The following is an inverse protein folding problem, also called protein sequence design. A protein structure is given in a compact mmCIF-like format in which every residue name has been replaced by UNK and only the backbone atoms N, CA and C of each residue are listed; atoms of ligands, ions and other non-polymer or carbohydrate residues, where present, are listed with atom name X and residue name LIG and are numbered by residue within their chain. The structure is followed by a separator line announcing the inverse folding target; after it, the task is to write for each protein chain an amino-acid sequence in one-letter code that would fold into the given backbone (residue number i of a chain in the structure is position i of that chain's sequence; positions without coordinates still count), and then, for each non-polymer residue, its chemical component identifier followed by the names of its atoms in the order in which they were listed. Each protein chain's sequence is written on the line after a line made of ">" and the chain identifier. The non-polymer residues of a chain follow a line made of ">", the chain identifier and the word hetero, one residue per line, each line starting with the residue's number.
data_IF_553573191555
#
_entry.id   IF_553573191555
#
_cell.length_a   1.000
_cell.length_b   1.000
_cell.length_c   1.000
_cell.angle_alpha   90.00
_cell.angle_beta   90.00
_cell.angle_gamma   90.00
#
_symmetry.space_group_name_H-M   'P 1'
#
loop_
_entity.id
_entity.type
_entity.pdbx_description
1 polymer ?
#
# COMPACT_ATOMS: atom_id res chain seq x y z
N UNK A 1 8.36 -39.57 63.78
CA UNK A 1 7.43 -40.96 63.62
C UNK A 1 7.65 -41.48 62.61
N UNK A 2 8.09 -42.32 61.97
CA UNK A 2 9.03 -42.78 62.45
C UNK A 2 9.87 -43.95 61.16
N UNK A 3 11.19 -43.75 60.70
CA UNK A 3 12.15 -44.39 60.27
C UNK A 3 12.06 -45.74 59.16
N UNK A 4 13.08 -45.35 57.70
CA UNK A 4 13.73 -45.61 57.85
C UNK A 4 14.45 -47.53 57.35
N UNK A 5 15.34 -47.34 56.32
CA UNK A 5 16.09 -48.72 56.11
C UNK A 5 15.90 -48.97 54.31
N UNK A 6 16.81 -49.16 53.52
CA UNK A 6 18.32 -48.94 54.04
C UNK A 6 18.91 -49.19 52.62
N UNK A 7 19.63 -47.92 52.28
CA UNK A 7 21.24 -47.63 52.96
C UNK A 7 22.16 -49.10 52.37
N UNK A 8 23.08 -48.12 51.69
CA UNK A 8 24.57 -49.11 51.04
C UNK A 8 24.74 -50.14 50.80
N UNK A 9 25.47 -50.50 49.35
CA UNK A 9 27.00 -50.22 48.98
C UNK A 9 28.17 -50.92 50.29
N UNK A 10 28.63 -51.48 48.84
CA UNK A 10 29.77 -51.68 49.13
C UNK A 10 30.92 -52.91 48.25
N UNK A 11 31.14 -52.40 47.18
CA UNK A 11 32.85 -52.53 47.03
C UNK A 11 33.57 -53.91 46.99
N UNK A 12 34.19 -54.37 45.98
CA UNK A 12 35.55 -54.68 46.27
C UNK A 12 36.19 -55.06 44.42
N UNK A 13 36.69 -54.15 43.75
CA UNK A 13 38.33 -54.22 43.60
C UNK A 13 37.89 -55.06 41.58
N UNK A 14 38.64 -54.17 40.85
CA UNK A 14 39.64 -54.21 40.04
C UNK A 14 40.12 -55.05 38.93
N UNK A 15 39.71 -54.61 37.60
CA UNK A 15 40.95 -54.60 36.80
C UNK A 15 40.31 -53.41 35.82
N UNK A 16 41.36 -52.35 35.31
CA UNK A 16 41.81 -51.72 34.05
C UNK A 16 41.08 -51.67 33.13
N UNK A 17 40.16 -51.34 31.76
CA UNK A 17 40.49 -50.57 30.61
C UNK A 17 39.46 -50.00 30.42
N UNK A 18 39.87 -48.51 30.14
CA UNK A 18 39.01 -47.81 29.45
C UNK A 18 38.65 -47.22 27.91
N UNK A 19 36.87 -47.41 27.32
CA UNK A 19 37.41 -46.96 26.15
C UNK A 19 35.57 -46.47 26.22
N UNK A 20 35.54 -45.42 26.08
CA UNK A 20 33.87 -44.72 25.70
C UNK A 20 32.65 -45.51 25.67
N UNK A 21 31.31 -44.98 26.00
CA UNK A 21 30.04 -44.73 25.27
C UNK A 21 29.15 -43.58 25.68
N UNK A 22 29.64 -42.62 25.07
CA UNK A 22 28.36 -41.32 24.76
C UNK A 22 27.72 -41.83 23.99
N UNK A 23 26.07 -41.23 24.84
CA UNK A 23 24.74 -40.73 24.40
C UNK A 23 24.46 -41.74 22.40
N UNK A 24 23.34 -42.28 22.58
CA UNK A 24 22.44 -42.50 21.52
C UNK A 24 20.99 -42.73 22.02
N UNK A 25 20.50 -41.33 22.17
CA UNK A 25 18.92 -41.38 22.04
C UNK A 25 18.55 -39.92 21.25
N UNK A 26 18.82 -39.67 20.17
CA UNK A 26 18.35 -38.85 19.00
C UNK A 26 18.31 -39.12 17.95
N UNK A 27 17.31 -39.99 17.47
CA UNK A 27 16.90 -40.20 15.72
C UNK A 27 15.68 -40.89 15.56
N UNK A 28 14.41 -40.32 15.79
CA UNK A 28 13.29 -40.49 14.73
C UNK A 28 12.69 -38.80 14.52
N UNK A 29 13.71 -38.34 13.65
CA UNK A 29 12.96 -37.19 12.44
C UNK A 29 13.15 -37.81 11.54
N UNK A 30 11.96 -38.43 10.35
CA UNK A 30 12.00 -39.05 9.56
C UNK A 30 12.31 -37.58 8.42
N UNK A 31 13.63 -37.59 7.97
CA UNK A 31 13.87 -36.80 6.90
C UNK A 31 13.96 -37.36 5.94
N UNK A 32 12.50 -37.08 5.26
CA UNK A 32 12.12 -37.41 3.89
C UNK A 32 12.99 -35.97 2.84
N UNK A 33 14.03 -35.83 2.77
CA UNK A 33 15.29 -35.11 1.95
C UNK A 33 14.64 -34.45 0.75
N UNK A 34 13.81 -33.51 0.64
CA UNK A 34 13.53 -32.91 -1.07
C UNK A 34 14.84 -32.17 -0.78
N UNK A 35 15.12 -31.85 -2.06
CA UNK A 35 16.27 -31.25 -2.79
C UNK A 35 15.49 -30.00 -2.72
N UNK A 36 14.44 -29.48 -2.67
CA UNK A 36 13.85 -28.15 -2.69
C UNK A 36 14.03 -27.22 -1.30
N UNK A 37 14.85 -26.36 -1.08
CA UNK A 37 14.46 -25.44 0.06
C UNK A 37 14.36 -24.32 -0.35
N UNK A 38 13.67 -23.62 0.92
CA UNK A 38 13.56 -21.87 1.02
C UNK A 38 14.19 -21.50 2.20
N UNK A 39 14.83 -20.31 2.32
CA UNK A 39 14.47 -19.77 3.58
C UNK A 39 13.71 -17.90 3.56
N UNK A 40 13.45 -17.98 4.74
CA UNK A 40 12.91 -16.56 4.86
C UNK A 40 13.61 -15.99 5.89
N UNK A 41 14.12 -14.95 5.55
CA UNK A 41 14.82 -13.88 6.82
C UNK A 41 16.18 -15.12 7.58
N UNK A 42 16.36 -15.67 6.93
CA UNK A 42 17.74 -16.93 7.24
C UNK A 42 17.02 -18.19 8.20
N UNK A 43 16.03 -18.12 8.19
CA UNK A 43 15.09 -19.14 8.83
C UNK A 43 14.63 -20.41 7.88
N UNK A 44 15.55 -21.74 8.18
CA UNK A 44 14.53 -22.47 7.01
C UNK A 44 13.36 -22.29 6.76
N UNK A 45 12.33 -22.29 5.84
CA UNK A 45 11.10 -22.82 5.66
C UNK A 45 10.63 -24.34 5.20
N UNK A 46 10.22 -24.99 6.31
CA UNK A 46 9.56 -26.15 6.00
C UNK A 46 8.21 -26.90 4.53
N UNK A 47 8.36 -27.67 4.51
CA UNK A 47 7.57 -28.38 3.77
C UNK A 47 6.67 -28.56 4.56
N UNK A 48 5.21 -29.08 3.92
CA UNK A 48 3.89 -29.37 4.19
C UNK A 48 3.45 -27.70 4.40
N UNK A 49 2.75 -27.71 5.10
CA UNK A 49 1.85 -26.57 6.10
C UNK A 49 3.13 -25.86 6.83
N UNK A 50 3.39 -24.50 6.39
CA UNK A 50 4.24 -23.39 6.87
C UNK A 50 4.31 -22.45 7.56
N UNK A 51 3.93 -21.74 8.80
CA UNK A 51 3.85 -20.68 9.15
C UNK A 51 5.14 -19.01 8.11
N UNK A 52 4.87 -18.37 7.60
CA UNK A 52 5.77 -17.64 7.07
C UNK A 52 5.65 -16.39 7.62
N UNK A 53 6.75 -15.97 8.76
CA UNK A 53 6.61 -14.68 8.73
C UNK A 53 7.44 -13.42 7.66
N UNK A 54 6.70 -12.51 7.27
CA UNK A 54 6.50 -11.73 6.15
C UNK A 54 6.42 -10.47 6.42
N UNK A 55 7.63 -9.31 6.27
CA UNK A 55 7.66 -7.89 6.03
C UNK A 55 6.42 -7.52 5.07
N UNK A 56 5.06 -6.73 5.57
CA UNK A 56 4.32 -5.96 5.05
C UNK A 56 4.23 -4.60 4.80
N UNK A 57 3.84 -4.12 3.89
CA UNK A 57 4.44 -2.98 3.34
C UNK A 57 3.91 -2.41 2.25
N UNK A 58 3.78 -1.13 2.35
CA UNK A 58 3.14 -0.55 0.92
C UNK A 58 4.44 -0.13 -0.36
N UNK A 59 4.05 -0.74 -1.91
CA UNK A 59 4.99 -0.87 -2.91
C UNK A 59 4.29 -0.27 -3.93
N UNK A 60 4.10 1.06 -4.02
CA UNK A 60 3.10 1.88 -5.02
C UNK A 60 3.89 1.31 -6.88
N UNK A 61 4.00 0.46 -7.33
CA UNK A 61 4.45 0.41 -8.67
C UNK A 61 3.77 0.35 -9.77
N UNK A 62 2.29 0.19 -9.57
CA UNK A 62 1.76 -0.05 -11.33
C UNK A 62 0.02 0.07 -10.99
N UNK A 63 -0.37 1.43 -10.43
CA UNK A 63 -2.24 1.34 -10.02
C UNK A 63 -2.57 0.47 -9.31
N UNK A 64 -1.92 -0.64 -8.49
CA UNK A 64 -2.32 -1.70 -7.64
C UNK A 64 -0.95 -1.21 -6.17
N UNK A 65 -1.27 -1.50 -5.16
CA UNK A 65 -0.68 -1.61 -4.13
C UNK A 65 -0.37 -3.71 -3.71
N UNK A 66 0.85 -3.06 -4.22
CA UNK A 66 1.64 -4.52 -4.07
C UNK A 66 1.55 -3.95 -2.54
N UNK A 67 1.77 -5.23 -1.15
CA UNK A 67 1.64 -4.95 -0.01
C UNK A 67 2.55 -5.71 0.74
N UNK A 68 3.28 -7.26 -0.24
CA UNK A 68 3.62 -7.90 0.59
C UNK A 68 4.64 -8.48 -0.57
N UNK A 69 6.05 -8.31 -0.95
CA UNK A 69 6.95 -8.90 -1.81
C UNK A 69 8.09 -9.89 -1.35
N UNK A 70 7.73 -11.37 -2.04
CA UNK A 70 8.58 -12.43 -1.61
C UNK A 70 9.65 -12.57 -1.74
N UNK A 71 9.90 -11.49 -3.12
CA UNK A 71 11.14 -11.70 -4.01
C UNK A 71 12.30 -11.08 -3.08
N UNK A 72 11.91 -10.22 -2.31
CA UNK A 72 13.05 -9.63 -1.23
C UNK A 72 13.29 -10.18 -0.04
N UNK A 73 12.56 -11.15 0.13
CA UNK A 73 12.50 -11.94 1.33
C UNK A 73 12.27 -13.41 1.76
N UNK A 74 12.16 -14.12 0.28
CA UNK A 74 12.43 -15.65 0.22
C UNK A 74 13.52 -16.08 -0.70
N UNK A 75 14.32 -17.02 -0.44
CA UNK A 75 15.54 -17.04 -1.73
C UNK A 75 14.95 -18.64 -1.17
N UNK A 76 15.66 -19.67 -2.38
CA UNK A 76 15.11 -20.84 -2.90
C UNK A 76 16.11 -21.58 -3.67
N UNK A 77 16.59 -22.61 -3.58
CA UNK A 77 17.57 -23.35 -3.85
C UNK A 77 17.18 -25.08 -3.89
N UNK A 78 17.76 -25.49 -4.87
CA UNK A 78 18.04 -27.19 -4.95
C UNK A 78 19.28 -27.53 -4.34
N UNK A 79 19.21 -28.37 -3.59
CA UNK A 79 20.72 -29.63 -3.00
C UNK A 79 20.67 -30.73 -3.76
N UNK A 80 20.30 -30.83 -4.77
CA UNK A 80 20.68 -31.76 -5.56
C UNK A 80 19.95 -32.75 -6.21
N UNK A 81 20.52 -33.78 -7.04
CA UNK A 81 19.90 -34.80 -7.93
C UNK A 81 18.62 -33.97 -8.80
N UNK A 82 18.26 -33.87 -8.52
CA UNK A 82 16.78 -33.03 -10.03
C UNK A 82 16.29 -31.78 -10.16
N UNK A 83 15.99 -31.50 -11.71
CA UNK A 83 15.43 -30.42 -11.68
C UNK A 83 14.09 -30.16 -10.91
N UNK A 84 14.10 -28.89 -9.97
CA UNK A 84 12.75 -28.60 -9.40
C UNK A 84 11.68 -27.51 -10.12
N UNK A 85 10.36 -27.81 -10.14
CA UNK A 85 9.86 -26.48 -10.68
C UNK A 85 8.72 -26.28 -9.83
N UNK A 86 8.84 -25.15 -9.34
CA UNK A 86 7.65 -24.84 -8.27
C UNK A 86 6.39 -24.04 -9.21
N UNK A 87 5.00 -23.55 -8.80
CA UNK A 87 4.07 -23.56 -9.26
C UNK A 87 2.86 -23.23 -8.17
N UNK A 88 2.10 -22.19 -8.48
CA UNK A 88 0.88 -21.77 -7.51
C UNK A 88 -0.23 -23.04 -8.14
N UNK A 89 -0.99 -23.40 -6.85
CA UNK A 89 -2.04 -24.06 -7.36
C UNK A 89 -3.37 -23.37 -7.46
N UNK A 90 -4.08 -23.90 -8.54
CA UNK A 90 -5.46 -23.41 -9.01
C UNK A 90 -6.09 -23.35 -7.73
N UNK A 91 -6.70 -21.87 -7.53
CA UNK A 91 -7.59 -21.76 -6.26
C UNK A 91 -6.90 -21.79 -4.87
N UNK A 92 -5.57 -21.85 -4.72
CA UNK A 92 -5.24 -21.92 -3.26
C UNK A 92 -4.31 -20.60 -2.79
N UNK A 93 -4.56 -19.41 -3.43
CA UNK A 93 -4.21 -18.39 -3.26
C UNK A 93 -5.37 -17.70 -2.21
N UNK A 94 -5.33 -17.23 -1.23
CA UNK A 94 -6.36 -16.56 -0.11
C UNK A 94 -5.71 -15.40 0.17
N UNK A 95 -6.91 -14.54 0.37
CA UNK A 95 -6.28 -13.01 1.60
C UNK A 95 -7.53 -13.61 2.43
N UNK A 96 -6.68 -13.06 3.81
CA UNK A 96 -7.49 -13.19 4.93
C UNK A 96 -9.15 -12.14 4.83
N UNK A 97 -10.48 -12.55 4.75
CA UNK A 97 -11.38 -11.92 5.05
C UNK A 97 -11.47 -10.87 6.36
N UNK A 98 -10.57 -10.98 7.40
CA UNK A 98 -10.74 -10.51 8.26
C UNK A 98 -10.48 -9.05 8.05
N UNK A 99 -8.67 -9.04 7.69
CA UNK A 99 -8.49 -8.07 7.26
C UNK A 99 -8.98 -7.18 6.17
N UNK A 100 -9.05 -7.73 4.76
CA UNK A 100 -9.42 -7.50 3.44
C UNK A 100 -10.76 -7.42 3.26
N UNK A 101 -11.47 -7.91 4.58
CA UNK A 101 -13.05 -7.45 4.44
C UNK A 101 -13.14 -8.32 2.75
N UNK A 102 -13.90 -7.49 1.97
CA UNK A 102 -14.57 -7.57 0.54
C UNK A 102 -13.30 -7.24 -0.31
N UNK A 103 -12.34 -6.63 -0.38
CA UNK A 103 -11.05 -6.36 -0.87
C UNK A 103 -10.35 -7.41 -1.80
N UNK A 104 -10.61 -6.75 -3.12
CA UNK A 104 -10.42 -8.17 -3.91
C UNK A 104 -9.29 -8.11 -4.46
N UNK A 105 -7.93 -9.41 -4.66
CA UNK A 105 -6.39 -9.11 -4.73
C UNK A 105 -5.86 -10.17 -5.91
N UNK A 106 -5.07 -10.42 -5.78
CA UNK A 106 -4.63 -11.33 -6.56
C UNK A 106 -2.53 -11.39 -5.79
N UNK A 107 -2.04 -12.14 -6.85
CA UNK A 107 -0.34 -12.14 -6.72
C UNK A 107 0.00 -11.88 -8.57
N UNK A 108 1.13 -11.29 -8.54
CA UNK A 108 1.95 -10.63 -8.72
C UNK A 108 3.25 -12.18 -9.36
N UNK A 109 3.56 -12.66 -10.23
CA UNK A 109 4.36 -14.10 -10.24
C UNK A 109 5.43 -13.56 -11.76
N UNK A 110 6.54 -13.03 -11.42
CA UNK A 110 7.08 -12.79 -12.46
C UNK A 110 6.90 -11.84 -13.61
N UNK A 111 6.20 -10.67 -12.69
CA UNK A 111 5.74 -9.53 -13.74
C UNK A 111 4.66 -9.64 -13.96
N UNK A 112 3.70 -10.92 -14.61
CA UNK A 112 2.12 -11.25 -14.77
C UNK A 112 0.87 -11.25 -13.54
N UNK A 113 -0.19 -11.16 -13.68
CA UNK A 113 -1.00 -10.83 -12.60
C UNK A 113 -2.14 -11.35 -12.38
N UNK A 114 -2.36 -11.74 -11.65
CA UNK A 114 -3.57 -12.99 -11.56
C UNK A 114 -4.09 -12.62 -10.05
N UNK A 115 -5.91 -12.55 -10.66
CA UNK A 115 -6.38 -12.25 -9.28
C UNK A 115 -6.99 -13.79 -8.96
N UNK A 116 -7.47 -13.41 -7.72
CA UNK A 116 -8.18 -14.81 -6.97
C UNK A 116 -9.79 -14.87 -7.82
N UNK A 117 -9.69 -16.19 -7.69
CA UNK A 117 -9.11 -17.44 -7.83
C UNK A 117 -7.97 -17.12 -8.93
N UNK A 118 -6.95 -17.61 -8.50
CA UNK A 118 -5.42 -17.71 -9.37
C UNK A 118 -5.61 -19.47 -9.75
N UNK A 119 -5.27 -19.32 -11.17
CA UNK A 119 -5.47 -20.62 -11.98
C UNK A 119 -3.89 -20.74 -11.51
N UNK A 120 -3.69 -22.28 -11.99
CA UNK A 120 -1.89 -22.92 -11.76
C UNK A 120 -1.40 -21.93 -12.84
N UNK A 121 -0.34 -21.72 -11.97
CA UNK A 121 0.94 -20.93 -12.56
C UNK A 121 2.53 -20.89 -12.31
N UNK A 122 3.06 -21.16 -13.23
CA UNK A 122 4.47 -21.66 -12.97
C UNK A 122 5.20 -20.35 -12.32
N UNK A 123 6.43 -20.25 -11.49
CA UNK A 123 6.81 -19.55 -10.31
C UNK A 123 8.12 -19.72 -10.90
N UNK A 124 8.80 -20.69 -10.39
CA UNK A 124 9.88 -20.66 -11.12
C UNK A 124 11.02 -22.09 -11.24
N UNK A 125 12.02 -22.79 -11.82
CA UNK A 125 12.95 -23.57 -12.06
C UNK A 125 14.07 -23.59 -11.29
N UNK A 126 14.50 -24.57 -10.60
CA UNK A 126 15.66 -24.70 -9.70
C UNK A 126 16.43 -25.32 -10.32
N UNK A 127 17.95 -25.59 -10.92
CA UNK A 127 18.60 -26.29 -11.22
C UNK A 127 19.59 -27.08 -10.36
N UNK A 128 19.67 -28.39 -10.34
CA UNK A 128 20.72 -28.82 -9.28
C UNK A 128 22.27 -28.52 -9.40
N UNK A 129 22.38 -27.93 -10.27
CA UNK A 129 24.05 -27.43 -11.25
C UNK A 129 24.34 -26.27 -10.95
N UNK A 130 22.92 -25.47 -10.98
CA UNK A 130 23.55 -23.79 -10.57
C UNK A 130 23.02 -23.41 -9.74
N UNK A 131 21.77 -23.59 -9.32
CA UNK A 131 20.84 -23.29 -7.92
C UNK A 131 21.60 -23.84 -6.89
N UNK A 132 22.45 -25.40 -6.93
CA UNK A 132 22.82 -26.09 -5.76
C UNK A 132 23.50 -25.24 -4.48
N UNK A 133 22.86 -25.75 -3.19
CA UNK A 133 23.56 -24.92 -1.76
C UNK A 133 22.63 -23.71 -2.31
N UNK A 134 22.32 -22.78 -0.43
CA UNK A 134 22.29 -21.72 0.10
C UNK A 134 22.77 -20.20 -0.58
N UNK A 135 24.05 -20.53 -0.74
CA UNK A 135 24.75 -19.33 -1.43
C UNK A 135 24.23 -19.25 -3.08
N UNK A 136 23.09 -19.93 -3.22
CA UNK A 136 23.35 -19.86 -4.86
C UNK A 136 21.53 -19.28 -4.87
N UNK A 137 21.08 -19.37 -3.88
CA UNK A 137 19.63 -19.15 -3.72
C UNK A 137 18.89 -18.06 -4.48
N UNK A 138 18.01 -18.32 -5.11
CA UNK A 138 17.15 -17.42 -5.93
C UNK A 138 16.14 -17.21 -5.18
N UNK A 139 15.55 -15.96 -5.69
CA UNK A 139 14.55 -14.81 -5.36
C UNK A 139 13.27 -15.43 -5.58
N UNK A 140 12.08 -15.52 -4.83
CA UNK A 140 11.06 -16.30 -5.06
C UNK A 140 10.05 -15.00 -5.76
N UNK A 141 9.99 -15.18 -7.12
CA UNK A 141 9.71 -14.31 -7.93
C UNK A 141 8.10 -13.70 -7.81
N UNK A 142 7.82 -13.52 -6.60
CA UNK A 142 6.05 -13.82 -6.07
C UNK A 142 6.25 -12.59 -5.74
N UNK A 143 4.74 -11.58 -5.48
CA UNK A 143 3.84 -10.46 -5.06
C UNK A 143 2.55 -10.95 -4.88
N UNK A 144 2.22 -10.23 -3.69
CA UNK A 144 0.72 -10.44 -3.30
C UNK A 144 0.29 -8.86 -3.35
N UNK A 145 -1.18 -8.52 -4.33
CA UNK A 145 -1.40 -7.20 -4.06
C UNK A 145 -2.73 -7.21 -3.88
N UNK A 146 -3.32 -6.04 -3.29
CA UNK A 146 -4.52 -5.85 -3.66
C UNK A 146 -5.43 -4.76 -4.68
N UNK A 147 -6.76 -4.87 -5.00
CA UNK A 147 -7.26 -4.10 -5.92
C UNK A 147 -7.65 -2.72 -4.89
N UNK A 148 -7.69 -1.29 -5.73
CA UNK A 148 -8.00 -0.18 -4.87
C UNK A 148 -9.04 0.06 -5.28
N UNK A 149 -10.20 -0.67 -3.89
CA UNK A 149 -11.38 -0.51 -5.00
C UNK A 149 -12.52 0.04 -3.45
N UNK A 150 -11.68 -0.01 -2.40
CA UNK A 150 -12.49 1.07 -1.23
C UNK A 150 -12.47 2.55 -0.94
N UNK A 151 -12.96 3.50 -0.89
CA UNK A 151 -12.73 4.58 -0.65
C UNK A 151 -11.80 5.06 0.21
N UNK A 152 -11.54 6.49 0.11
CA UNK A 152 -10.48 6.95 1.67
C UNK A 152 -11.22 6.61 2.84
N UNK A 153 -10.60 5.72 3.36
CA UNK A 153 -11.81 5.43 4.24
C UNK A 153 -11.47 4.09 5.03
N UNK A 154 -10.72 4.06 6.09
CA UNK A 154 -9.59 2.81 6.93
C UNK A 154 -9.08 2.32 5.79
N UNK A 155 -7.32 2.74 6.47
CA UNK A 155 -6.71 2.06 6.56
C UNK A 155 -6.97 0.85 6.82
N UNK A 156 -6.27 0.04 6.09
CA UNK A 156 -5.89 -1.52 6.92
C UNK A 156 -4.34 -1.96 7.67
N UNK A 157 -5.03 -1.39 9.37
CA UNK A 157 -4.23 -1.52 9.95
C UNK A 157 -3.97 -2.95 9.95
N UNK A 158 -2.66 -3.23 9.93
CA UNK A 158 -2.02 -3.95 9.92
C UNK A 158 -0.63 -4.53 11.24
N UNK A 159 -0.93 -5.52 12.64
CA UNK A 159 -0.25 -5.79 13.35
C UNK A 159 0.72 -7.21 13.00
N UNK A 160 1.79 -6.99 13.83
CA UNK A 160 2.82 -7.56 13.76
C UNK A 160 1.64 -9.01 14.30
N UNK A 161 2.20 -10.21 13.68
CA UNK A 161 1.75 -11.70 14.35
C UNK A 161 0.22 -11.70 13.23
N UNK A 162 -0.67 -10.84 12.67
CA UNK A 162 -1.56 -10.43 11.69
C UNK A 162 -1.81 -11.86 11.17
N UNK A 163 -2.45 -12.79 10.56
CA UNK A 163 -2.91 -13.88 9.73
C UNK A 163 -3.14 -12.85 8.43
N UNK A 164 -2.57 -13.14 7.18
CA UNK A 164 -2.71 -12.24 6.32
C UNK A 164 -3.59 -12.71 4.63
N UNK A 165 -3.29 -14.26 4.67
CA UNK A 165 -3.50 -15.35 3.85
C UNK A 165 -2.67 -16.76 3.73
N UNK A 166 -2.80 -17.22 2.69
CA UNK A 166 -2.50 -18.08 2.42
C UNK A 166 -1.90 -18.23 1.15
N UNK A 167 -0.56 -19.18 0.61
CA UNK A 167 0.07 -20.00 -0.82
C UNK A 167 -0.14 -21.19 -1.10
N UNK A 168 -0.44 -21.66 -1.66
CA UNK A 168 -0.73 -23.10 -2.01
C UNK A 168 0.41 -23.44 -3.49
N UNK A 169 1.22 -24.34 -3.40
CA UNK A 169 2.27 -24.44 -3.79
C UNK A 169 2.18 -26.20 -4.07
N UNK A 170 2.65 -26.59 -5.56
CA UNK A 170 3.43 -27.65 -6.54
C UNK A 170 4.67 -27.76 -6.58
N UNK A 171 5.54 -28.20 -6.34
CA UNK A 171 6.86 -28.64 -6.09
C UNK A 171 6.62 -29.78 -7.31
N UNK A 172 7.37 -30.11 -8.46
CA UNK A 172 7.45 -31.20 -9.13
C UNK A 172 9.07 -30.81 -9.71
N UNK A 173 9.43 -32.10 -9.72
CA UNK A 173 10.78 -32.91 -10.42
C UNK A 173 10.78 -33.30 -11.79
N UNK A 174 11.78 -33.41 -12.62
CA UNK A 174 12.03 -33.90 -13.94
C UNK A 174 11.97 -35.87 -13.51
N UNK A 175 11.77 -35.94 -12.52
CA UNK A 175 11.62 -37.65 -12.60
C UNK A 175 10.09 -38.45 -11.70
N UNK A 176 9.96 -36.79 -12.10
CA UNK A 176 7.85 -37.51 -11.40
C UNK A 176 7.38 -37.34 -9.99
N UNK A 177 8.54 -36.84 -9.20
CA UNK A 177 7.97 -36.62 -7.62
C UNK A 177 7.18 -35.59 -7.83
N UNK A 178 6.29 -35.25 -6.73
CA UNK A 178 5.33 -34.06 -6.70
C UNK A 178 4.93 -33.76 -5.42
N UNK A 179 5.14 -32.54 -4.52
CA UNK A 179 5.37 -32.16 -3.62
C UNK A 179 4.07 -31.26 -2.88
N UNK A 180 3.12 -30.86 -2.31
CA UNK A 180 2.19 -29.85 -1.93
C UNK A 180 3.18 -29.02 -0.80
N UNK A 181 2.76 -27.48 -0.62
CA UNK A 181 2.79 -26.90 0.03
C UNK A 181 1.78 -25.72 0.65
N UNK A 182 1.49 -25.25 1.72
CA UNK A 182 0.50 -24.54 1.85
C UNK A 182 1.82 -23.49 3.01
N UNK A 183 1.86 -22.29 2.83
CA UNK A 183 2.27 -21.33 3.64
C UNK A 183 1.28 -20.00 3.89
N UNK A 184 1.16 -19.92 5.16
CA UNK A 184 0.43 -19.46 5.89
C UNK A 184 0.84 -18.10 6.38
N UNK A 185 0.82 -16.83 5.54
CA UNK A 185 1.40 -15.47 5.33
C UNK A 185 1.05 -15.03 6.99
N UNK A 186 1.83 -14.56 7.76
CA UNK A 186 1.61 -13.65 8.84
C UNK A 186 2.71 -12.16 8.93
N UNK A 187 2.34 -11.10 9.27
CA UNK A 187 3.12 -9.96 9.10
C UNK A 187 3.91 -10.06 10.28
N UNK A 188 5.15 -9.80 9.85
CA UNK A 188 6.38 -9.56 11.08
C UNK A 188 6.91 -7.96 11.33
N UNK A 189 5.65 -7.07 10.99
CA UNK A 189 6.14 -5.72 11.28
C UNK A 189 4.81 -5.41 11.33
N UNK A 190 4.51 -4.00 12.02
CA UNK A 190 3.14 -3.22 12.07
C UNK A 190 3.24 -2.60 10.95
N UNK A 191 2.16 -2.40 9.87
CA UNK A 191 1.74 -1.43 8.61
C UNK A 191 0.21 -1.07 8.62
N UNK A 192 0.76 -0.01 7.74
CA UNK A 192 -0.90 0.79 7.38
C UNK A 192 -0.63 0.57 6.20
N UNK A 193 -2.10 0.35 5.46
CA UNK A 193 -2.33 -0.32 3.99
C UNK A 193 -3.51 0.69 3.76
N UNK A 194 -3.40 1.80 2.38
CA UNK A 194 -4.44 2.36 2.03
C UNK A 194 -4.76 2.22 0.67
N UNK A 195 -6.30 1.38 1.04
CA UNK A 195 -6.73 0.59 -0.17
C UNK A 195 -7.36 1.65 -1.63
N UNK A 196 -7.17 3.13 -1.57
CA UNK A 196 -7.55 3.85 -2.42
C UNK A 196 -6.39 5.03 -3.03
N UNK A 197 -6.55 5.35 -3.76
CA UNK A 197 -6.25 7.30 -3.90
C UNK A 197 -7.15 7.93 -4.87
N UNK A 198 -7.40 8.56 -4.66
CA UNK A 198 -7.76 10.25 -4.95
C UNK A 198 -6.89 10.76 -6.09
N UNK A 199 -6.95 11.37 -6.87
CA UNK A 199 -6.08 12.28 -7.81
C UNK A 199 -6.70 13.49 -8.58
N UNK A 200 -5.95 14.59 -7.79
CA UNK A 200 -6.48 15.69 -9.14
C UNK A 200 -6.47 16.04 -10.57
N UNK A 201 -7.37 15.53 -11.24
CA UNK A 201 -7.02 15.36 -12.79
C UNK A 201 -7.25 16.64 -13.60
N UNK A 202 -7.22 17.68 -13.01
CA UNK A 202 -7.59 19.09 -13.81
C UNK A 202 -7.74 19.98 -12.50
N UNK A 203 -7.11 21.09 -12.50
CA UNK A 203 -6.97 22.34 -11.51
C UNK A 203 -6.15 22.34 -11.00
N UNK A 204 -4.89 21.98 -11.28
CA UNK A 204 -3.16 21.72 -10.48
C UNK A 204 -2.15 22.52 -11.37
N UNK A 205 -1.97 22.96 -11.62
CA UNK A 205 -2.38 24.39 -10.82
C UNK A 205 -3.77 24.97 -11.49
N UNK A 206 -4.26 25.54 -11.10
CA UNK A 206 -5.28 27.03 -11.18
C UNK A 206 -5.08 27.92 -11.51
N UNK A 207 -4.25 27.46 -13.36
CA UNK A 207 -4.15 29.44 -13.21
C UNK A 207 -5.38 30.02 -14.09
N UNK A 208 -5.92 31.54 -13.64
CA UNK A 208 -7.08 31.99 -13.63
C UNK A 208 -6.17 33.64 -14.20
N UNK A 209 -6.93 33.88 -15.64
CA UNK A 209 -6.42 34.67 -16.34
C UNK A 209 -7.92 35.48 -16.73
N UNK A 210 -7.77 36.83 -16.17
CA UNK A 210 -9.08 37.72 -16.18
C UNK A 210 -8.65 38.70 -17.39
N UNK A 211 -7.71 38.76 -18.46
CA UNK A 211 -7.24 39.39 -19.13
C UNK A 211 -6.91 40.76 -19.26
N UNK A 212 -6.68 41.94 -20.33
CA UNK A 212 -7.04 43.28 -19.83
C UNK A 212 -8.42 43.44 -19.61
N UNK A 213 -8.88 44.37 -18.38
CA UNK A 213 -10.08 44.96 -17.65
C UNK A 213 -10.15 46.27 -17.42
N UNK A 214 -10.78 47.32 -17.76
CA UNK A 214 -11.01 48.42 -17.65
C UNK A 214 -11.28 48.79 -16.31
N UNK A 215 -10.94 49.60 -15.59
CA UNK A 215 -10.85 49.97 -14.16
C UNK A 215 -12.53 50.24 -13.60
N UNK A 216 -13.16 51.50 -14.72
CA UNK A 216 -14.56 51.78 -15.02
C UNK A 216 -15.20 50.31 -14.39
N UNK A 217 -14.90 49.47 -15.31
CA UNK A 217 -15.94 48.15 -15.39
C UNK A 217 -15.74 47.09 -14.42
N UNK A 218 -14.72 47.39 -13.12
CA UNK A 218 -14.72 46.69 -12.37
C UNK A 218 -15.88 46.93 -11.03
N UNK A 219 -16.38 45.73 -10.65
CA UNK A 219 -17.06 46.05 -10.15
C UNK A 219 -16.78 45.46 -8.28
N UNK A 220 -17.55 45.87 -7.31
CA UNK A 220 -17.76 45.60 -5.97
C UNK A 220 -18.38 44.67 -5.58
N UNK A 221 -19.38 43.68 -6.94
CA UNK A 221 -19.68 42.58 -6.69
C UNK A 221 -19.60 41.66 -7.45
N UNK A 222 -19.43 40.44 -7.52
CA UNK A 222 -19.35 39.24 -8.47
C UNK A 222 -20.51 39.42 -9.89
N UNK A 223 -19.86 39.04 -10.97
CA UNK A 223 -20.71 39.04 -12.11
C UNK A 223 -20.14 39.93 -13.19
N UNK A 224 -19.21 40.49 -13.42
CA UNK A 224 -19.02 41.45 -14.13
C UNK A 224 -17.35 41.00 -14.90
N UNK A 225 -16.67 40.31 -13.91
CA UNK A 225 -15.13 39.85 -14.74
C UNK A 225 -15.27 38.58 -14.06
N UNK A 226 -15.83 37.51 -14.15
CA UNK A 226 -16.32 36.17 -13.89
C UNK A 226 -15.36 35.53 -14.83
N UNK A 227 -14.44 34.67 -14.45
CA UNK A 227 -13.52 33.62 -14.74
C UNK A 227 -13.80 32.47 -14.53
N UNK A 228 -14.27 31.47 -14.78
CA UNK A 228 -14.74 29.57 -15.07
C UNK A 228 -13.33 28.93 -14.56
N UNK A 229 -13.12 27.76 -13.72
CA UNK A 229 -12.30 26.81 -13.93
C UNK A 229 -12.87 25.71 -13.09
N UNK A 230 -12.17 24.40 -13.28
CA UNK A 230 -12.99 23.37 -13.51
C UNK A 230 -11.77 22.44 -12.29
N UNK A 231 -12.28 22.34 -10.90
CA UNK A 231 -11.06 21.16 -9.96
C UNK A 231 -11.99 19.98 -10.23
N UNK A 232 -11.36 19.04 -10.51
CA UNK A 232 -11.64 17.68 -11.14
C UNK A 232 -10.73 16.65 -10.52
N UNK A 233 -11.55 15.69 -10.15
CA UNK A 233 -11.11 14.43 -8.98
C UNK A 233 -11.00 13.18 -9.28
N UNK A 234 -9.90 12.31 -9.30
CA UNK A 234 -10.34 10.84 -10.13
C UNK A 234 -10.07 9.93 -9.12
N UNK A 235 -10.79 9.00 -8.73
CA UNK A 235 -10.33 8.45 -7.38
C UNK A 235 -10.88 7.12 -8.11
N UNK A 236 -9.49 6.13 -7.49
CA UNK A 236 -10.11 4.39 -8.24
C UNK A 236 -10.89 4.15 -7.07
N UNK A 237 -11.46 2.70 -7.83
CA UNK A 237 -12.83 2.18 -7.07
C UNK A 237 -13.98 2.53 -7.62
N UNK A 238 -14.97 1.69 -6.96
CA UNK A 238 -16.12 1.86 -7.03
C UNK A 238 -17.09 2.38 -6.34
N UNK A 239 -16.49 2.58 -4.84
CA UNK A 239 -17.06 3.40 -4.00
C UNK A 239 -17.53 4.48 -3.83
N UNK A 240 -18.40 5.35 -3.08
CA UNK A 240 -18.99 6.56 -3.02
C UNK A 240 -16.97 7.15 -2.20
N UNK A 241 -16.75 8.59 -2.13
CA UNK A 241 -16.12 9.07 -1.64
C UNK A 241 -16.40 10.34 -1.59
N UNK A 242 -16.14 10.87 -0.01
CA UNK A 242 -16.71 12.32 0.55
C UNK A 242 -15.52 13.06 0.25
N UNK A 243 -14.91 13.64 -1.01
CA UNK A 243 -13.67 14.94 -0.49
C UNK A 243 -14.23 16.03 0.13
N UNK A 244 -13.76 16.50 1.07
CA UNK A 244 -13.65 17.65 1.20
C UNK A 244 -12.51 19.14 0.42
N UNK A 245 -12.86 20.46 0.33
CA UNK A 245 -11.97 21.11 -0.32
C UNK A 245 -12.11 22.57 0.38
N UNK A 246 -10.81 22.57 1.15
CA UNK A 246 -10.65 23.80 1.91
C UNK A 246 -9.91 24.91 1.30
N UNK A 247 -10.75 26.11 0.87
CA UNK A 247 -10.06 27.33 0.75
C UNK A 247 -8.73 27.60 1.30
N UNK A 248 -7.85 28.17 1.38
CA UNK A 248 -6.52 28.47 1.72
C UNK A 248 -5.78 29.66 1.45
N UNK A 249 -6.26 31.03 1.84
CA UNK A 249 -5.84 32.50 1.48
C UNK A 249 -5.64 33.20 2.36
N UNK A 250 -4.91 34.75 2.01
CA UNK A 250 -4.67 35.67 2.46
C UNK A 250 -5.83 36.76 1.90
N UNK A 251 -6.75 37.27 2.48
CA UNK A 251 -7.75 37.86 2.71
C UNK A 251 -7.09 39.36 2.41
N UNK A 252 -8.25 40.18 1.20
CA UNK A 252 -8.14 41.66 1.54
C UNK A 252 -8.38 42.25 3.21
N UNK A 253 -7.67 43.60 2.86
CA UNK A 253 -7.84 44.64 3.88
C UNK A 253 -9.23 44.52 4.71
N UNK A 254 -10.17 44.52 3.23
CA UNK A 254 -11.60 44.93 4.00
C UNK A 254 -12.55 43.79 3.21
N UNK A 255 -12.38 42.82 3.08
CA UNK A 255 -13.09 41.22 3.01
C UNK A 255 -12.17 40.47 3.43
N UNK A 256 -12.96 39.67 4.32
CA UNK A 256 -12.86 38.02 4.74
C UNK A 256 -12.53 37.23 3.30
N UNK A 257 -13.82 37.52 2.08
CA UNK A 257 -14.06 36.30 1.24
C UNK A 257 -13.42 36.84 -0.07
N UNK A 258 -12.37 37.76 0.00
CA UNK A 258 -11.54 38.17 -1.40
C UNK A 258 -10.17 37.88 -1.10
N UNK A 259 -9.67 37.35 -1.80
CA UNK A 259 -8.11 36.80 -2.01
C UNK A 259 -7.49 38.01 -2.13
N UNK A 260 -6.47 38.70 -1.52
CA UNK A 260 -5.49 39.64 -1.82
C UNK A 260 -4.84 39.38 -2.67
N UNK A 261 -4.65 40.71 -3.67
CA UNK A 261 -4.08 40.90 -4.62
C UNK A 261 -2.46 41.89 -4.70
N UNK A 262 -2.19 41.86 -5.50
CA UNK A 262 -0.85 42.50 -5.58
C UNK A 262 -1.29 44.56 -5.99
N UNK A 263 -2.36 44.72 -6.40
CA UNK A 263 -2.52 45.29 -6.36
C UNK A 263 -4.01 45.58 -4.97
N UNK A 264 -3.45 46.62 -3.96
CA UNK A 264 -4.56 46.94 -2.65
C UNK A 264 -5.82 47.80 -2.97
N UNK A 265 -6.54 47.96 -4.18
CA UNK A 265 -7.77 48.28 -4.62
C UNK A 265 -8.49 46.95 -5.18
N UNK A 266 -7.99 46.07 -5.29
CA UNK A 266 -8.20 44.78 -6.16
C UNK A 266 -8.38 43.14 -5.27
N UNK A 267 -9.60 42.64 -5.02
CA UNK A 267 -8.99 41.73 -4.44
C UNK A 267 -9.96 40.46 -5.78
N UNK A 268 -9.95 39.06 -5.42
CA UNK A 268 -10.52 37.86 -6.43
C UNK A 268 -11.42 37.29 -5.17
N UNK A 269 -12.69 36.88 -5.68
CA UNK A 269 -13.40 36.30 -4.63
C UNK A 269 -13.81 35.02 -5.48
N UNK A 270 -13.79 33.73 -4.43
CA UNK A 270 -14.02 32.50 -5.34
C UNK A 270 -15.60 31.91 -4.72
N UNK A 271 -16.42 31.93 -5.60
CA UNK A 271 -17.45 30.91 -5.59
C UNK A 271 -17.67 29.29 -6.02
N UNK A 272 -18.31 28.48 -5.32
CA UNK A 272 -18.63 27.02 -6.30
C UNK A 272 -20.53 27.18 -5.91
N UNK A 273 -21.01 27.14 -7.19
CA UNK A 273 -22.19 27.21 -7.24
C UNK A 273 -22.66 28.57 -6.25
N UNK A 274 -24.20 28.97 -5.68
CA UNK A 274 -24.06 29.58 -4.86
C UNK A 274 -23.32 30.33 -3.63
N UNK A 275 -22.49 29.30 -3.03
CA UNK A 275 -21.75 29.84 -2.57
C UNK A 275 -20.19 30.77 -2.55
N UNK A 276 -20.23 31.80 -2.45
CA UNK A 276 -18.59 32.39 -2.01
C UNK A 276 -17.65 31.86 -1.17
N UNK A 277 -16.77 31.50 -1.11
CA UNK A 277 -15.70 30.89 0.03
C UNK A 277 -15.03 31.93 0.40
N UNK A 278 -15.22 31.77 1.93
CA UNK A 278 -14.06 32.72 2.66
C UNK A 278 -13.08 32.13 2.96
N UNK A 279 -11.32 32.38 3.45
CA UNK A 279 -10.71 31.92 4.15
C UNK A 279 -10.80 30.90 5.05
N UNK A 280 -10.39 29.63 4.78
CA UNK A 280 -11.16 28.29 5.80
C UNK A 280 -12.37 27.82 5.56
N UNK A 281 -12.81 27.98 4.43
CA UNK A 281 -14.20 28.04 4.24
C UNK A 281 -13.92 26.40 3.25
N UNK A 282 -15.02 25.68 3.60
CA UNK A 282 -14.88 24.29 2.82
C UNK A 282 -16.26 23.97 1.85
N UNK A 283 -15.89 23.02 1.33
CA UNK A 283 -17.34 22.75 0.11
C UNK A 283 -16.92 21.26 -0.06
N UNK A 284 -18.23 20.47 -0.10
CA UNK A 284 -17.92 18.79 -0.27
C UNK A 284 -18.24 18.49 -1.56
N UNK A 285 -17.15 17.38 -1.92
CA UNK A 285 -17.57 16.79 -3.30
C UNK A 285 -17.95 15.49 -3.13
N UNK A 286 -18.99 14.57 -3.39
CA UNK A 286 -19.34 13.59 -3.48
C UNK A 286 -18.84 12.72 -4.94
N UNK A 287 -17.66 12.11 -4.74
CA UNK A 287 -16.96 11.24 -5.46
C UNK A 287 -17.34 10.03 -6.24
N UNK A 288 -17.65 9.11 -7.16
CA UNK A 288 -18.08 7.77 -7.82
C UNK A 288 -16.81 7.48 -8.55
N UNK A 289 -15.72 7.25 -8.54
CA UNK A 289 -14.95 7.33 -9.86
C UNK A 289 -14.36 8.74 -10.32
N UNK A 290 -15.33 9.63 -10.77
CA UNK A 290 -15.31 10.92 -10.81
C UNK A 290 -15.51 12.27 -10.42
N UNK A 291 -15.82 13.41 -10.57
CA UNK A 291 -16.12 14.52 -10.13
C UNK A 291 -15.56 15.77 -10.71
N UNK A 292 -16.26 16.75 -11.14
CA UNK A 292 -15.56 18.00 -11.07
C UNK A 292 -16.55 19.10 -10.51
N UNK A 293 -16.04 19.85 -9.93
CA UNK A 293 -16.46 21.24 -9.19
C UNK A 293 -16.39 22.53 -10.21
N UNK A 294 -17.16 23.43 -10.57
CA UNK A 294 -16.68 24.50 -11.21
C UNK A 294 -16.65 25.43 -10.22
N UNK A 295 -15.38 26.24 -10.36
CA UNK A 295 -15.29 27.55 -9.61
C UNK A 295 -15.39 28.88 -9.65
N UNK A 296 -15.69 29.44 -9.83
CA UNK A 296 -16.56 31.01 -10.26
C UNK A 296 -15.31 31.97 -9.53
N UNK A 297 -14.24 32.71 -10.53
CA UNK A 297 -13.37 33.48 -9.77
C UNK A 297 -13.72 34.62 -10.58
N UNK A 298 -14.00 35.67 -9.49
CA UNK A 298 -14.03 37.09 -9.94
C UNK A 298 -13.41 38.28 -9.26
N UNK A 299 -13.21 39.03 -10.63
CA UNK A 299 -12.32 40.51 -10.08
C UNK A 299 -13.17 41.32 -9.59
N UNK A 300 -12.73 41.63 -8.01
CA UNK A 300 -13.44 42.74 -7.83
C UNK A 300 -12.66 43.94 -6.97
N UNK A 301 -13.42 45.33 -6.86
CA UNK A 301 -12.73 46.73 -6.45
C UNK A 301 -12.80 46.52 -4.75
N UNK A 302 -12.17 46.89 -4.23
CA UNK A 302 -12.17 47.76 -2.83
C UNK A 302 -13.56 48.95 -3.40
N UNK A 303 -14.90 48.27 -2.28
CA UNK A 303 -16.28 49.36 -2.17
C UNK A 303 -15.80 50.88 -1.97
N UNK A 304 -14.43 51.30 -1.09
CA UNK A 304 -13.88 52.69 -0.70
C UNK A 304 -13.09 53.02 -1.72
N UNK A 305 -12.21 52.28 -2.57
CA UNK A 305 -12.08 53.42 -3.77
C UNK A 305 -13.05 53.17 -5.11
N UNK A 306 -12.59 54.75 -5.38
CA UNK A 306 -13.30 54.76 -6.66
C UNK A 306 -12.74 53.92 -7.85
N UNK A 307 -13.34 53.59 -8.96
CA UNK A 307 -12.82 53.14 -10.08
C UNK A 307 -11.73 53.85 -10.86
N UNK A 308 -12.35 55.22 -11.14
CA UNK A 308 -11.25 55.74 -11.80
C UNK A 308 -9.86 56.15 -10.96
N UNK A 309 -9.53 55.80 -9.20
CA UNK A 309 -8.80 55.55 -8.48
C UNK A 309 -8.02 54.56 -8.72
N UNK A 310 -8.18 53.36 -8.78
CA UNK A 310 -7.48 52.02 -9.28
C UNK A 310 -6.44 51.95 -9.73
N UNK A 311 -5.31 51.77 -9.55
CA UNK A 311 -4.11 52.14 -10.14
C UNK A 311 -4.51 50.87 -11.36
N UNK A 312 -3.48 51.50 -12.66
CA UNK A 312 -3.46 50.59 -13.65
C UNK A 312 -1.61 49.67 -13.54
N UNK A 313 -2.07 48.75 -14.10
CA UNK A 313 -0.56 48.07 -14.29
C UNK A 313 -1.63 46.57 -13.96
N UNK A 314 -0.62 45.12 -14.29
CA UNK A 314 -0.55 43.91 -13.94
C UNK A 314 -0.81 44.14 -12.52
N UNK A 315 -1.55 43.12 -12.13
CA UNK A 315 -1.75 42.29 -11.00
C UNK A 315 -1.73 41.04 -10.79
N UNK A 316 -1.39 40.87 -9.74
CA UNK A 316 -1.39 39.02 -9.27
C UNK A 316 -1.80 38.46 -7.80
N UNK A 317 -2.28 37.44 -7.52
CA UNK A 317 -2.81 36.64 -6.54
C UNK A 317 -2.62 35.19 -6.61
N UNK A 318 -2.43 34.61 -5.13
CA UNK A 318 -2.46 33.09 -4.90
C UNK A 318 -3.18 32.68 -3.80
N UNK A 319 -3.90 31.73 -4.29
CA UNK A 319 -4.35 30.96 -2.91
C UNK A 319 -4.25 29.18 -2.97
N UNK A 320 -4.11 28.30 -2.33
CA UNK A 320 -4.97 27.01 -1.81
C UNK A 320 -5.88 26.38 -1.63
N UNK A 321 -6.11 25.56 -2.78
CA UNK A 321 -7.02 24.51 -2.38
C UNK A 321 -6.86 23.18 -1.71
N UNK A 322 -7.04 22.93 -0.38
CA UNK A 322 -6.48 21.84 0.14
C UNK A 322 -7.93 20.76 -0.18
N UNK A 323 -7.02 19.58 -0.30
CA UNK A 323 -8.26 18.03 -0.90
C UNK A 323 -8.12 17.27 0.49
N UNK A 324 -9.05 16.83 0.87
CA UNK A 324 -8.81 15.74 2.18
C UNK A 324 -10.03 14.68 2.08
N UNK A 325 -9.69 13.95 2.27
CA UNK A 325 -10.85 12.87 2.29
C UNK A 325 -11.29 12.85 4.21
N UNK A 326 -12.63 13.00 4.73
CA UNK A 326 -12.60 13.44 5.81
C UNK A 326 -12.61 12.13 6.88
#
# INVERSE_FOLDING_TARGET
>A
MKFMASVFCFNQRLKQINLIFFIFFISSWSYEALAFHCFSNGVLVSGGEYRLNIKIGPNFNDGKNSFLDLSSQVQCWNDGGFIDTLSLNTGKVELNKEIFGSVSGGVSVRGANYNIPVPNVYIMTLSPVVDEHAWNAKPLPLKMYFNLNKGIGDSLNIKVGDYIGSLGFTMRNNVGSSYTYTWKIYASNNSSLEPSSCTVTAGNPLNVEFGNVERLDIGTAAGTHDVLKSLAIKCQGTDAHSINVKLSMTPTSWSTSQIATSNTDLGVSVSTGDKTLSNNDSFDMAIKGSSTADLTFSLLRNPKTKAAAVATGAFTASATLIVSEP
#
